data_IF_561806188597
#
_entry.id   IF_561806188597
#
_cell.length_a   1.000
_cell.length_b   1.000
_cell.length_c   1.000
_cell.angle_alpha   90.00
_cell.angle_beta   90.00
_cell.angle_gamma   90.00
#
_symmetry.space_group_name_H-M   'P 1'
#
loop_
_entity.id
_entity.type
_entity.pdbx_description
1 polymer ?
#
# COMPACT_ATOMS: atom_id res chain seq x y z
N UNK A 1 -1.75 -13.10 3.86
CA UNK A 1 -0.33 -13.04 4.94
C UNK A 1 -0.21 -11.32 5.25
N UNK A 2 -0.31 -11.16 6.69
CA UNK A 2 -0.35 -9.79 7.44
C UNK A 2 1.22 -9.44 6.87
N UNK A 3 1.02 -8.29 6.36
CA UNK A 3 2.64 -7.23 6.40
C UNK A 3 3.10 -7.42 8.27
N UNK A 4 3.65 -8.25 8.82
CA UNK A 4 4.53 -8.13 9.77
C UNK A 4 5.48 -6.48 9.55
N UNK A 5 4.74 -5.53 10.15
CA UNK A 5 5.32 -4.42 10.58
C UNK A 5 6.50 -4.70 11.57
N UNK A 6 7.46 -5.19 11.13
CA UNK A 6 8.82 -5.37 12.11
C UNK A 6 8.64 -4.10 12.74
N UNK A 7 7.91 -4.25 14.21
CA UNK A 7 8.43 -3.13 15.88
C UNK A 7 9.78 -3.63 15.45
N UNK A 8 10.61 -2.95 15.42
CA UNK A 8 12.00 -2.26 16.20
C UNK A 8 13.11 -1.97 14.83
N UNK A 9 13.01 -1.92 13.23
CA UNK A 9 14.00 -1.60 12.43
C UNK A 9 13.90 0.06 12.86
N UNK A 10 14.66 0.97 13.30
CA UNK A 10 14.78 2.36 13.25
C UNK A 10 13.91 2.85 11.89
N UNK A 11 12.98 3.52 11.89
CA UNK A 11 12.43 4.07 10.68
C UNK A 11 13.04 5.77 10.55
N UNK A 12 13.88 5.95 10.89
CA UNK A 12 15.31 7.15 10.87
C UNK A 12 16.13 6.72 11.97
N UNK A 13 17.20 7.19 11.95
CA UNK A 13 18.38 6.96 13.13
C UNK A 13 18.26 7.74 14.15
N UNK A 14 17.92 8.63 13.86
CA UNK A 14 17.45 10.08 15.37
C UNK A 14 15.92 10.30 14.85
N UNK A 15 15.22 9.28 15.01
CA UNK A 15 13.63 10.15 15.45
C UNK A 15 13.43 10.99 16.13
N UNK A 16 12.92 12.47 16.07
CA UNK A 16 12.23 13.20 16.94
C UNK A 16 13.84 14.14 16.52
N UNK A 17 14.64 14.04 16.47
CA UNK A 17 15.89 15.40 16.82
C UNK A 17 15.67 16.20 15.96
N UNK A 18 15.37 17.75 16.05
CA UNK A 18 15.91 19.06 15.38
C UNK A 18 17.13 19.14 14.50
N UNK A 19 17.13 19.46 13.44
CA UNK A 19 18.62 19.88 12.91
C UNK A 19 19.52 20.05 13.78
N UNK A 20 19.19 21.40 14.17
CA UNK A 20 20.25 21.79 15.35
C UNK A 20 19.87 21.36 16.61
N UNK A 21 19.39 19.94 17.11
CA UNK A 21 19.84 18.72 17.76
C UNK A 21 20.72 17.94 17.55
N UNK A 22 20.44 17.23 15.96
CA UNK A 22 21.40 16.67 15.42
C UNK A 22 22.61 17.21 15.02
N UNK A 23 22.95 18.51 14.61
CA UNK A 23 23.61 18.95 14.62
C UNK A 23 25.16 19.40 15.85
N UNK A 24 24.68 19.36 17.18
CA UNK A 24 25.16 19.30 18.68
C UNK A 24 25.28 17.68 18.76
N UNK A 25 24.17 17.01 18.45
CA UNK A 25 25.16 15.37 18.24
C UNK A 25 25.93 15.28 17.64
N UNK A 26 25.80 15.31 16.55
CA UNK A 26 27.43 15.33 15.10
C UNK A 26 28.64 16.17 15.89
N UNK A 27 28.26 17.42 16.24
CA UNK A 27 29.32 17.68 16.81
C UNK A 27 30.55 17.09 18.15
N UNK A 28 29.61 16.61 18.63
CA UNK A 28 30.11 15.99 20.04
C UNK A 28 30.68 14.45 19.81
N UNK A 29 30.75 13.88 18.65
CA UNK A 29 31.29 12.46 18.15
C UNK A 29 32.85 12.93 17.93
N UNK A 30 33.70 11.89 17.78
CA UNK A 30 34.92 12.26 17.58
C UNK A 30 34.66 11.51 15.54
N UNK A 31 36.12 11.82 14.99
CA UNK A 31 35.68 11.83 13.36
C UNK A 31 35.56 10.02 12.98
N UNK A 32 36.12 8.97 14.04
CA UNK A 32 35.78 7.41 13.35
C UNK A 32 34.37 7.32 13.71
N UNK A 33 33.15 7.82 14.80
CA UNK A 33 32.08 7.52 15.36
C UNK A 33 31.22 8.55 13.80
N UNK A 34 31.67 9.74 13.67
CA UNK A 34 31.26 10.03 12.44
C UNK A 34 31.03 9.28 10.85
N UNK A 35 32.18 8.91 10.74
CA UNK A 35 32.66 7.63 9.98
C UNK A 35 31.78 6.64 9.70
N UNK A 36 31.56 5.73 11.10
CA UNK A 36 30.44 4.79 11.24
C UNK A 36 29.23 5.10 10.80
N UNK A 37 28.83 5.84 11.99
CA UNK A 37 27.48 6.66 11.57
C UNK A 37 26.82 6.95 9.84
N UNK A 38 28.38 7.60 8.77
CA UNK A 38 27.77 7.71 7.28
C UNK A 38 27.67 6.01 6.80
N UNK A 39 28.52 5.19 6.61
CA UNK A 39 29.12 4.20 6.55
C UNK A 39 27.34 3.04 6.47
N UNK A 40 26.79 3.15 7.73
CA UNK A 40 25.57 2.87 8.60
C UNK A 40 24.50 3.13 7.45
N UNK A 41 24.98 4.38 6.84
CA UNK A 41 23.55 4.39 5.95
C UNK A 41 23.24 4.36 4.34
N UNK A 42 24.42 3.67 4.26
CA UNK A 42 24.11 3.11 2.68
C UNK A 42 23.30 1.65 2.99
N UNK A 43 22.97 0.59 3.59
CA UNK A 43 22.36 -0.31 3.78
C UNK A 43 20.90 0.32 4.33
N UNK A 44 20.89 1.34 4.89
CA UNK A 44 19.50 1.84 5.48
C UNK A 44 18.88 2.51 4.42
N UNK A 45 19.66 3.14 3.13
CA UNK A 45 18.88 3.74 1.95
C UNK A 45 18.47 2.77 1.01
N UNK A 46 19.43 1.46 0.77
CA UNK A 46 19.09 0.17 0.12
C UNK A 46 17.83 -0.30 0.63
N UNK A 47 17.36 -0.53 1.89
CA UNK A 47 16.43 -0.83 2.35
C UNK A 47 15.34 -0.01 2.30
N UNK A 48 15.27 1.18 2.51
CA UNK A 48 14.07 2.15 2.05
C UNK A 48 13.75 2.11 0.81
N UNK A 49 14.46 2.21 -0.43
CA UNK A 49 14.71 2.18 -1.75
C UNK A 49 13.79 0.46 -2.16
N UNK A 50 14.42 -0.95 -1.86
CA UNK A 50 13.75 -2.03 -1.55
C UNK A 50 11.98 -1.83 -1.34
N UNK A 51 11.76 -1.17 -0.08
CA UNK A 51 10.49 -1.15 0.30
C UNK A 51 9.66 -0.21 -0.55
N UNK A 52 10.31 0.73 -0.94
CA UNK A 52 9.69 1.57 -1.81
C UNK A 52 9.17 1.40 -3.01
N UNK A 53 9.91 0.25 -3.49
CA UNK A 53 9.62 -0.53 -5.19
C UNK A 53 9.14 -1.46 -4.83
N UNK A 54 9.27 -2.00 -3.66
CA UNK A 54 8.05 -3.35 -3.39
C UNK A 54 6.53 -2.70 -3.11
N UNK A 55 6.47 -1.52 -2.59
CA UNK A 55 5.07 -1.22 -1.90
C UNK A 55 4.65 -0.32 -3.58
N UNK A 56 5.25 0.40 -4.46
CA UNK A 56 5.39 0.87 -5.63
C UNK A 56 4.33 -0.63 -7.01
N UNK A 57 5.31 -1.85 -7.00
CA UNK A 57 4.74 -2.86 -7.42
C UNK A 57 3.23 -3.60 -7.19
N UNK A 58 3.20 -3.27 -5.34
CA UNK A 58 1.92 -3.77 -5.07
C UNK A 58 1.31 -2.89 -5.28
N UNK A 59 1.52 -1.30 -5.68
CA UNK A 59 0.22 -0.63 -6.08
C UNK A 59 -0.46 -0.31 -7.28
N UNK A 60 0.85 -0.93 -8.09
CA UNK A 60 0.67 -1.77 -9.24
C UNK A 60 -0.30 -2.27 -9.89
N UNK A 61 0.01 -3.74 -9.12
CA UNK A 61 -0.72 -4.84 -9.11
C UNK A 61 -2.51 -4.30 -8.69
N UNK A 62 -2.64 -3.71 -7.78
CA UNK A 62 -3.86 -3.12 -7.07
C UNK A 62 -4.52 -2.42 -8.21
N UNK A 63 -3.89 -1.70 -8.56
CA UNK A 63 -4.60 -0.88 -10.00
C UNK A 63 -5.21 -1.60 -11.06
N UNK A 64 -4.03 -2.45 -11.07
CA UNK A 64 -4.71 -3.47 -12.13
C UNK A 64 -5.79 -4.39 -12.10
N UNK A 65 -5.55 -4.79 -10.81
CA UNK A 65 -6.99 -5.52 -10.27
C UNK A 65 -8.13 -4.85 -10.08
N UNK A 66 -7.85 -3.36 -9.78
CA UNK A 66 -9.00 -2.07 -9.86
C UNK A 66 -9.47 -1.66 -11.16
N UNK A 67 -9.13 -2.20 -12.18
CA UNK A 67 -9.17 -1.59 -13.43
C UNK A 67 -10.24 -2.96 -13.70
N UNK A 68 -9.87 -3.99 -13.78
CA UNK A 68 -10.39 -5.35 -14.28
C UNK A 68 -11.99 -5.52 -13.72
N UNK A 69 -11.66 -4.88 -11.96
CA UNK A 69 -13.19 -4.97 -11.61
C UNK A 69 -14.03 -4.10 -12.20
N UNK A 70 -13.55 -2.71 -12.75
CA UNK A 70 -14.73 -1.28 -12.99
C UNK A 70 -14.86 -1.95 -14.40
N UNK A 71 -14.52 -2.78 -15.31
CA UNK A 71 -14.43 -3.29 -16.52
C UNK A 71 -15.81 -4.25 -16.37
N UNK A 72 -15.38 -5.11 -15.34
CA UNK A 72 -16.68 -6.54 -14.92
C UNK A 72 -17.64 -5.68 -14.49
N UNK A 73 -18.14 -4.61 -13.67
CA UNK A 73 -19.18 -3.51 -12.96
C UNK A 73 -19.71 -3.00 -14.35
N UNK A 74 -18.69 -2.43 -15.29
CA UNK A 74 -19.30 -1.64 -16.56
C UNK A 74 -20.35 -2.65 -17.47
N UNK A 75 -19.55 -4.05 -17.54
CA UNK A 75 -20.17 -5.32 -18.15
C UNK A 75 -21.36 -5.79 -17.76
N UNK A 76 -21.42 -5.55 -16.07
CA UNK A 76 -22.42 -6.13 -15.94
C UNK A 76 -23.83 -5.08 -15.88
N UNK A 77 -23.46 -3.67 -15.86
CA UNK A 77 -24.25 -2.72 -15.71
C UNK A 77 -24.81 -2.90 -17.68
N UNK A 78 -23.97 -3.29 -18.28
CA UNK A 78 -24.78 -3.18 -19.52
C UNK A 78 -25.26 -4.80 -19.82
N UNK A 79 -25.54 -5.33 -19.46
CA UNK A 79 -26.36 -6.49 -19.12
C UNK A 79 -27.80 -6.70 -18.46
N UNK A 80 -27.95 -5.51 -17.97
CA UNK A 80 -29.21 -5.45 -16.93
C UNK A 80 -30.60 -5.47 -17.90
N UNK A 81 -30.64 -5.13 -19.21
CA UNK A 81 -31.64 -4.77 -20.12
C UNK A 81 -32.15 -7.33 -20.24
N UNK A 82 -30.94 -7.39 -20.67
CA UNK A 82 -31.24 -8.53 -20.98
C UNK A 82 -31.58 -9.15 -19.80
N UNK A 83 -31.33 -8.94 -18.41
CA UNK A 83 -31.78 -10.05 -16.75
C UNK A 83 -32.75 -9.28 -16.69
N UNK A 84 -33.59 -8.20 -16.97
CA UNK A 84 -34.95 -7.73 -17.18
C UNK A 84 -35.45 -8.89 -17.95
N UNK A 85 -35.46 -8.90 -19.27
CA UNK A 85 -36.05 -9.45 -20.07
C UNK A 85 -36.33 -11.34 -19.35
N UNK A 86 -34.51 -11.63 -19.14
CA UNK A 86 -34.89 -13.20 -18.15
C UNK A 86 -35.78 -13.39 -16.70
N UNK A 87 -36.00 -12.15 -16.29
CA UNK A 87 -37.01 -11.78 -15.16
C UNK A 87 -38.14 -12.01 -15.48
N UNK A 88 -38.95 -11.70 -16.25
CA UNK A 88 -40.15 -11.28 -17.33
C UNK A 88 -40.11 -12.84 -17.73
N UNK A 89 -39.44 -13.59 -17.99
CA UNK A 89 -39.76 -15.09 -18.49
C UNK A 89 -39.86 -15.97 -17.06
N UNK A 90 -38.90 -15.82 -16.08
CA UNK A 90 -39.12 -16.17 -14.68
C UNK A 90 -39.56 -16.15 -14.15
N UNK A 91 -41.04 -14.65 -13.63
CA UNK A 91 -41.84 -14.84 -12.95
C UNK A 91 -43.03 -15.41 -13.74
N UNK A 92 -43.29 -15.17 -15.42
CA UNK A 92 -44.03 -16.10 -16.14
C UNK A 92 -44.44 -17.15 -15.69
N UNK A 93 -42.75 -18.03 -15.84
CA UNK A 93 -42.65 -19.34 -15.36
C UNK A 93 -43.40 -20.01 -13.71
N UNK A 94 -42.84 -18.81 -12.92
CA UNK A 94 -43.28 -19.17 -11.45
C UNK A 94 -44.72 -18.95 -11.34
N UNK A 95 -45.65 -17.78 -12.55
CA UNK A 95 -47.04 -17.42 -12.59
C UNK A 95 -47.92 -19.12 -13.17
N UNK A 96 -46.91 -19.89 -13.90
CA UNK A 96 -47.38 -20.80 -14.63
C UNK A 96 -47.56 -22.12 -13.49
N UNK A 97 -46.67 -22.17 -13.02
CA UNK A 97 -46.54 -23.28 -11.47
C UNK A 97 -47.37 -22.99 -10.66
N UNK A 98 -47.98 -21.94 -10.36
CA UNK A 98 -48.42 -21.08 -9.16
C UNK A 98 -50.12 -21.75 -9.98
N UNK A 99 -50.16 -21.47 -11.09
CA UNK A 99 -51.48 -21.25 -11.35
C UNK A 99 -52.08 -22.89 -11.64
N UNK A 100 -51.02 -23.71 -11.80
CA UNK A 100 -51.51 -25.56 -12.07
C UNK A 100 -52.14 -25.91 -10.83
N UNK A 101 -52.79 -26.90 -11.06
CA UNK A 101 -53.70 -27.64 -9.93
C UNK A 101 -52.97 -28.59 -9.57
N UNK A 102 -51.10 -28.84 -9.71
CA UNK A 102 -50.67 -29.63 -9.28
C UNK A 102 -50.50 -29.37 -7.45
N UNK A 103 -50.37 -30.76 -6.96
CA UNK A 103 -50.62 -30.63 -5.57
C UNK A 103 -49.36 -30.29 -4.74
N UNK A 104 -49.36 -29.85 -3.37
CA UNK A 104 -48.83 -28.67 -2.76
C UNK A 104 -47.02 -29.55 -3.05
N UNK A 105 -47.04 -31.05 -3.02
CA UNK A 105 -45.51 -31.47 -2.90
C UNK A 105 -45.15 -31.23 -4.62
N UNK A 106 -45.66 -31.41 -5.51
CA UNK A 106 -45.19 -30.94 -7.28
C UNK A 106 -44.67 -29.92 -7.44
N UNK A 107 -45.69 -28.58 -6.80
CA UNK A 107 -45.18 -27.41 -6.75
C UNK A 107 -44.17 -26.78 -6.12
N UNK A 108 -43.87 -27.46 -4.92
CA UNK A 108 -42.74 -27.36 -3.95
C UNK A 108 -41.57 -27.67 -4.94
N UNK A 109 -41.29 -28.77 -5.50
CA UNK A 109 -40.46 -29.32 -6.19
C UNK A 109 -40.21 -28.15 -7.46
N UNK A 110 -41.17 -27.84 -8.55
CA UNK A 110 -41.08 -27.20 -9.72
C UNK A 110 -40.78 -25.31 -9.11
N UNK A 111 -40.95 -25.07 -7.53
CA UNK A 111 -40.55 -23.70 -7.43
C UNK A 111 -39.20 -24.25 -7.22
N UNK A 112 -38.51 -25.06 -6.16
CA UNK A 112 -37.14 -25.28 -5.89
C UNK A 112 -36.28 -25.40 -7.28
N UNK A 113 -37.09 -26.17 -8.65
CA UNK A 113 -36.38 -26.29 -9.29
C UNK A 113 -36.13 -24.97 -10.44
N UNK A 114 -37.08 -24.13 -10.21
CA UNK A 114 -36.85 -22.53 -10.79
C UNK A 114 -35.87 -21.50 -10.41
N UNK A 115 -35.49 -21.97 -8.69
CA UNK A 115 -34.40 -21.31 -8.26
C UNK A 115 -34.75 -19.96 -7.67
N UNK A 116 -33.11 -19.22 -8.38
CA UNK A 116 -33.42 -17.73 -7.91
C UNK A 116 -33.56 -16.95 -9.16
N UNK A 117 -34.69 -16.13 -8.56
CA UNK A 117 -34.63 -14.77 -9.76
C UNK A 117 -33.06 -13.90 -10.01
N UNK A 118 -33.07 -13.40 -11.96
CA UNK A 118 -32.34 -13.40 -12.26
C UNK A 118 -31.80 -11.67 -12.15
N UNK A 119 -32.73 -11.26 -11.57
CA UNK A 119 -32.59 -9.83 -10.67
C UNK A 119 -31.85 -10.37 -9.27
N UNK A 120 -32.81 -10.60 -8.28
CA UNK A 120 -31.79 -11.71 -7.38
C UNK A 120 -30.36 -11.74 -7.22
N UNK A 121 -29.93 -12.41 -8.30
CA UNK A 121 -28.71 -12.77 -8.80
C UNK A 121 -27.54 -11.65 -9.68
N UNK A 122 -28.45 -10.59 -10.52
CA UNK A 122 -27.84 -9.57 -10.21
C UNK A 122 -27.67 -8.49 -9.46
N UNK A 123 -28.50 -8.39 -8.25
CA UNK A 123 -28.21 -7.75 -7.48
C UNK A 123 -26.74 -8.00 -6.12
N UNK A 124 -27.15 -9.24 -6.22
CA UNK A 124 -26.15 -10.10 -5.60
C UNK A 124 -24.64 -9.89 -6.00
N UNK A 125 -24.88 -10.08 -7.30
CA UNK A 125 -23.37 -10.04 -7.90
C UNK A 125 -22.94 -8.77 -8.03
N UNK A 126 -23.84 -7.55 -8.61
CA UNK A 126 -23.32 -6.10 -8.24
C UNK A 126 -22.74 -5.71 -6.73
N UNK A 127 -23.69 -6.44 -5.71
CA UNK A 127 -23.00 -5.87 -4.45
C UNK A 127 -22.06 -6.22 -4.17
N UNK A 128 -22.04 -7.75 -4.36
CA UNK A 128 -20.32 -8.16 -4.13
C UNK A 128 -19.10 -7.27 -5.16
N UNK A 129 -19.34 -6.91 -6.38
CA UNK A 129 -18.19 -6.37 -7.19
C UNK A 129 -17.85 -5.10 -6.64
N UNK A 130 -18.96 -3.98 -6.15
CA UNK A 130 -19.33 -3.33 -5.36
C UNK A 130 -18.22 -3.09 -4.13
N UNK A 131 -18.40 -4.06 -3.25
CA UNK A 131 -17.50 -4.49 -1.90
C UNK A 131 -16.21 -4.77 -2.21
N UNK A 132 -15.74 -5.57 -3.43
CA UNK A 132 -14.38 -5.85 -3.97
C UNK A 132 -13.74 -4.85 -4.80
N UNK A 133 -14.29 -3.63 -5.18
CA UNK A 133 -13.91 -1.79 -5.47
C UNK A 133 -13.78 -1.51 -4.50
N UNK A 134 -14.30 -1.27 -3.59
CA UNK A 134 -14.28 -0.74 -2.56
C UNK A 134 -13.30 -1.17 -1.48
N UNK A 135 -12.88 -2.54 -0.95
CA UNK A 135 -11.73 -3.18 -0.62
C UNK A 135 -10.79 -2.65 -1.10
N UNK A 136 -10.55 -3.22 -2.42
CA UNK A 136 -9.52 -2.56 -3.32
C UNK A 136 -9.03 -1.35 -3.15
N UNK A 137 -9.83 0.10 -3.14
CA UNK A 137 -9.80 0.82 -3.12
C UNK A 137 -9.08 1.23 -1.62
N UNK A 138 -9.89 1.20 -0.34
CA UNK A 138 -9.30 0.88 0.73
C UNK A 138 -7.74 0.49 0.97
N UNK A 139 -7.48 -0.52 0.04
CA UNK A 139 -5.95 -0.65 0.39
C UNK A 139 -5.59 -0.30 -0.64
N UNK A 140 -5.82 0.52 -1.86
CA UNK A 140 -4.74 1.47 -2.43
C UNK A 140 -4.70 2.67 -1.46
N UNK A 141 -5.73 2.90 -1.02
CA UNK A 141 -5.39 4.44 0.02
C UNK A 141 -4.11 3.91 1.00
N UNK A 142 -4.51 2.72 1.93
CA UNK A 142 -3.24 2.52 3.01
C UNK A 142 -2.42 2.65 2.40
N UNK A 143 -2.12 1.58 1.07
CA UNK A 143 -0.59 1.22 0.60
C UNK A 143 0.13 3.09 -0.11
N UNK A 144 -0.84 3.59 -0.81
CA UNK A 144 -0.12 5.15 -0.80
C UNK A 144 -0.01 5.83 0.11
N UNK A 145 -0.95 5.95 0.99
CA UNK A 145 -0.02 6.60 2.44
C UNK A 145 1.35 5.82 3.01
N UNK A 146 1.43 4.51 3.39
CA UNK A 146 2.91 4.08 3.09
C UNK A 146 3.83 4.49 2.64
N UNK A 147 3.05 4.46 1.33
CA UNK A 147 4.44 5.26 0.19
C UNK A 147 4.59 6.06 0.60
N UNK A 148 3.99 7.38 0.86
CA UNK A 148 4.28 8.43 1.52
C UNK A 148 4.99 8.83 2.37
N UNK A 149 4.79 7.82 3.59
CA UNK A 149 5.50 7.81 4.94
C UNK A 149 7.27 7.27 4.66
N UNK A 150 7.38 6.35 3.37
CA UNK A 150 8.44 5.53 3.29
C UNK A 150 9.09 7.03 2.39
N UNK A 151 9.00 7.77 1.51
CA UNK A 151 9.22 8.47 0.93
C UNK A 151 9.88 9.57 1.50
N UNK A 152 8.34 10.13 2.62
CA UNK A 152 9.29 11.01 3.90
C UNK A 152 10.44 10.27 4.39
N UNK A 153 10.60 9.12 4.93
CA UNK A 153 11.73 8.90 5.80
C UNK A 153 12.59 8.87 4.88
N UNK A 154 12.81 8.75 3.64
CA UNK A 154 13.91 8.91 2.68
C UNK A 154 14.21 10.52 2.67
N UNK A 155 13.60 11.37 2.37
CA UNK A 155 14.01 12.51 2.49
C UNK A 155 14.26 13.26 3.95
N UNK A 156 13.84 12.62 5.13
CA UNK A 156 14.76 12.85 5.95
C UNK A 156 15.93 12.55 6.63
N UNK A 157 16.15 11.10 6.21
CA UNK A 157 17.39 10.68 6.10
C UNK A 157 18.46 11.42 5.31
N UNK A 158 18.04 11.79 3.85
CA UNK A 158 18.75 12.72 3.32
C UNK A 158 19.37 13.85 4.11
N UNK A 159 18.33 14.57 4.42
CA UNK A 159 18.80 15.91 5.37
C UNK A 159 19.51 15.69 6.64
N UNK A 160 19.74 14.44 6.81
CA UNK A 160 20.55 13.40 8.20
C UNK A 160 21.84 13.63 7.99
N UNK A 161 22.33 13.32 6.42
CA UNK A 161 23.73 12.93 6.22
C UNK A 161 24.12 14.37 5.72
N UNK A 162 22.73 15.43 4.73
CA UNK A 162 23.88 16.82 4.52
C UNK A 162 24.01 17.62 5.61
N UNK A 163 23.58 17.41 6.83
CA UNK A 163 24.15 17.71 8.35
C UNK A 163 25.63 17.04 8.78
N UNK A 164 25.55 15.94 8.53
CA UNK A 164 26.38 15.05 8.59
C UNK A 164 27.91 15.33 7.63
N UNK A 165 27.75 15.25 6.70
CA UNK A 165 28.94 15.28 6.02
C UNK A 165 29.62 16.27 6.41
N UNK A 166 29.26 18.09 5.85
CA UNK A 166 30.31 18.61 6.77
C UNK A 166 30.82 18.75 7.85
N UNK A 167 30.10 18.40 9.24
CA UNK A 167 30.91 18.20 9.87
C UNK A 167 31.76 17.24 10.18
N UNK A 168 31.84 15.62 9.44
CA UNK A 168 32.95 15.14 9.31
C UNK A 168 33.72 16.03 8.36
N UNK A 169 33.73 17.17 7.58
CA UNK A 169 34.87 17.58 6.38
C UNK A 169 35.77 18.69 7.24
N UNK A 170 34.65 19.07 8.08
CA UNK A 170 35.24 19.77 9.49
C UNK A 170 36.46 19.67 10.26
N UNK A 171 35.89 18.05 10.46
CA UNK A 171 36.86 17.46 11.34
C UNK A 171 38.18 16.76 10.92
N UNK A 172 37.79 16.33 9.88
CA UNK A 172 39.05 15.93 8.72
C UNK A 172 40.14 17.08 8.63
N UNK A 173 39.41 18.48 8.12
CA UNK A 173 40.47 19.47 7.74
C UNK A 173 41.11 20.05 9.32
N UNK A 174 40.35 20.02 10.54
CA UNK A 174 41.23 20.06 12.17
C UNK A 174 42.26 19.24 12.40
N UNK A 175 42.37 18.08 11.60
CA UNK A 175 42.75 17.18 12.10
C UNK A 175 44.45 16.91 10.88
N UNK A 176 43.82 17.32 9.63
CA UNK A 176 44.90 17.64 9.23
C UNK A 176 45.67 18.92 9.30
N UNK A 177 45.48 20.06 10.06
CA UNK A 177 45.87 21.30 10.18
C UNK A 177 46.34 21.04 11.14
N UNK A 178 46.13 20.54 12.28
CA UNK A 178 46.90 20.14 13.75
C UNK A 178 48.60 19.31 13.22
N UNK A 179 48.31 18.52 12.54
CA UNK A 179 49.08 17.80 11.75
C UNK A 179 50.54 18.31 11.27
N UNK A 180 49.93 19.65 10.71
CA UNK A 180 50.78 20.81 9.70
C UNK A 180 51.62 21.22 10.58
N UNK A 181 50.72 21.78 11.67
CA UNK A 181 51.81 22.47 12.67
C UNK A 181 53.19 21.32 13.18
N UNK A 182 51.79 20.51 13.68
CA UNK A 182 53.18 19.52 14.37
C UNK A 182 54.57 18.93 13.49
N UNK A 183 54.68 19.10 12.27
CA UNK A 183 55.75 18.74 11.22
C UNK A 183 56.50 19.99 11.01
N UNK A 184 56.04 21.31 11.01
CA UNK A 184 56.54 22.34 10.91
C UNK A 184 57.59 23.01 12.17
N UNK A 185 57.43 22.16 12.92
CA UNK A 185 58.09 22.56 14.32
C UNK A 185 59.45 21.52 14.72
N UNK A 186 59.94 20.85 13.99
CA UNK A 186 61.15 20.69 14.15
C UNK A 186 62.27 20.80 13.26
#
# INVERSE_FOLDING_TARGET
>A
MPILIQKGKNMSKFPHKNPETLRLYFQGKNLEQLIEINRSYGPHFENLENTIDRLTQEISTQKGKLSGLLKANEELSQSYDKIVVEQERFESNRSSIMSDSCTGAERYLALSALGMSPLDCYHSNSRSLQNEIDTTNKKLKELNSHLALWKNQRSKAVSELKILNPIIDEKRRELEVASQFTLSSN
#
